data_IF_875492151924
#
_entry.id   IF_875492151924
#
_cell.length_a   1.000
_cell.length_b   1.000
_cell.length_c   1.000
_cell.angle_alpha   90.00
_cell.angle_beta   90.00
_cell.angle_gamma   90.00
#
_symmetry.space_group_name_H-M   'P 1'
#
loop_
_entity.id
_entity.type
_entity.pdbx_description
1 polymer ?
#
# COMPACT_ATOMS: atom_id res chain seq x y z
N UNK A 1 8.09 -22.91 -7.94
CA UNK A 1 7.35 -24.34 -7.16
C UNK A 1 6.14 -24.51 -7.50
N UNK A 2 5.31 -25.67 -7.76
CA UNK A 2 3.63 -25.68 -7.85
C UNK A 2 2.97 -24.50 -7.10
N UNK A 3 1.80 -24.17 -7.73
CA UNK A 3 1.14 -22.91 -7.50
C UNK A 3 0.38 -23.74 -6.06
N UNK A 4 -0.49 -23.28 -4.67
CA UNK A 4 -0.79 -23.67 -4.31
C UNK A 4 -2.01 -24.33 -4.87
N UNK A 5 -2.00 -25.95 -3.97
CA UNK A 5 -3.05 -26.84 -4.02
C UNK A 5 -4.27 -26.50 -4.10
N UNK A 6 -4.33 -25.15 -3.40
CA UNK A 6 -6.46 -24.66 -3.07
C UNK A 6 -5.68 -23.21 -2.90
N UNK A 7 -6.66 -22.12 -4.57
CA UNK A 7 -5.76 -21.25 -5.00
C UNK A 7 -7.07 -20.35 -4.59
N UNK A 8 -8.26 -20.54 -3.57
CA UNK A 8 -9.42 -20.06 -2.87
C UNK A 8 -8.87 -18.76 -2.44
N UNK A 9 -8.91 -17.29 -2.38
CA UNK A 9 -8.95 -16.64 -1.48
C UNK A 9 -8.79 -16.43 -0.35
N UNK A 10 -9.96 -17.08 0.30
CA UNK A 10 -9.96 -17.19 1.72
C UNK A 10 -9.38 -17.99 2.59
N UNK A 11 -9.00 -19.43 1.55
CA UNK A 11 -7.56 -20.18 2.26
C UNK A 11 -6.72 -19.91 2.00
N UNK A 12 -6.30 -19.05 1.47
CA UNK A 12 -5.00 -18.66 1.00
C UNK A 12 -4.81 -17.60 2.60
N UNK A 13 -5.27 -16.69 2.41
CA UNK A 13 -5.43 -15.95 4.02
C UNK A 13 -5.62 -16.43 5.08
N UNK A 14 -5.66 -17.60 5.15
CA UNK A 14 -5.45 -18.69 6.34
C UNK A 14 -4.46 -19.49 6.15
N UNK A 15 -3.56 -20.17 5.35
CA UNK A 15 -2.94 -21.41 5.21
C UNK A 15 -1.74 -21.09 4.67
N UNK A 16 -1.74 -20.12 3.70
CA UNK A 16 -0.37 -19.82 2.52
C UNK A 16 1.00 -19.23 3.35
N UNK A 17 2.02 -20.28 3.03
CA UNK A 17 3.49 -19.03 3.47
C UNK A 17 3.08 -20.10 5.36
N UNK A 18 2.34 -21.00 5.77
CA UNK A 18 2.39 -21.84 7.06
C UNK A 18 2.20 -23.29 6.96
N UNK A 19 2.88 -23.70 7.17
CA UNK A 19 3.28 -25.42 7.73
C UNK A 19 3.14 -25.29 9.39
N UNK A 20 2.66 -26.42 9.94
CA UNK A 20 2.72 -27.02 11.32
C UNK A 20 4.48 -27.14 11.48
N UNK A 21 4.44 -26.80 12.89
CA UNK A 21 5.61 -26.25 13.27
C UNK A 21 6.23 -28.02 13.69
N UNK A 22 7.38 -28.18 12.69
CA UNK A 22 7.78 -29.65 12.96
C UNK A 22 8.33 -29.87 14.40
N UNK A 23 8.97 -29.19 15.31
CA UNK A 23 9.47 -29.23 16.12
C UNK A 23 8.75 -29.35 17.36
N UNK A 24 7.50 -28.82 17.51
CA UNK A 24 6.72 -28.99 18.10
C UNK A 24 5.24 -29.25 18.22
N UNK A 25 5.07 -29.45 16.98
CA UNK A 25 3.33 -29.59 16.47
C UNK A 25 2.44 -28.07 16.62
N UNK A 26 2.73 -27.27 16.67
CA UNK A 26 2.25 -26.18 17.22
C UNK A 26 1.40 -25.43 15.64
N UNK A 27 -0.01 -25.14 15.92
CA UNK A 27 -0.98 -25.34 14.85
C UNK A 27 -0.68 -23.59 14.59
N UNK A 28 -0.18 -22.52 15.57
CA UNK A 28 -0.20 -21.34 14.76
C UNK A 28 0.96 -20.98 14.77
N UNK A 29 1.19 -20.04 13.98
CA UNK A 29 2.63 -19.36 13.52
C UNK A 29 3.52 -18.74 14.66
N UNK A 30 4.34 -19.89 14.92
CA UNK A 30 5.42 -19.47 16.09
C UNK A 30 5.99 -18.33 15.89
N UNK A 31 6.30 -17.53 17.03
CA UNK A 31 6.94 -15.80 16.54
C UNK A 31 8.68 -16.25 17.39
N UNK A 32 9.07 -16.00 16.35
CA UNK A 32 10.94 -16.62 16.47
C UNK A 32 11.28 -14.93 16.77
N UNK A 33 11.35 -14.75 17.95
CA UNK A 33 11.76 -13.56 18.85
C UNK A 33 13.52 -13.74 19.23
N UNK A 34 14.25 -13.62 18.12
CA UNK A 34 15.54 -13.62 17.93
C UNK A 34 16.05 -12.90 17.30
N UNK A 35 17.19 -12.45 17.09
CA UNK A 35 18.29 -12.06 16.36
C UNK A 35 19.08 -12.66 15.43
N UNK A 36 19.80 -13.96 15.80
CA UNK A 36 20.69 -14.80 15.18
C UNK A 36 19.85 -16.23 15.48
N UNK A 37 20.60 -17.37 14.31
CA UNK A 37 20.52 -18.33 14.32
C UNK A 37 21.41 -19.71 14.42
N UNK A 38 21.78 -20.41 15.07
CA UNK A 38 22.98 -21.10 15.15
C UNK A 38 23.20 -22.06 14.21
N UNK A 39 24.23 -22.05 13.49
CA UNK A 39 24.71 -23.05 12.36
C UNK A 39 25.04 -24.44 13.07
N UNK A 40 24.21 -25.25 12.39
CA UNK A 40 25.55 -26.93 12.76
C UNK A 40 26.94 -27.00 12.69
N UNK A 41 27.27 -26.17 11.46
CA UNK A 41 29.01 -26.36 11.45
C UNK A 41 29.46 -25.09 10.20
N UNK A 42 31.16 -25.01 10.13
CA UNK A 42 31.39 -24.38 8.75
C UNK A 42 30.72 -24.32 7.74
N UNK A 43 30.77 -25.56 7.52
CA UNK A 43 30.06 -25.79 5.71
C UNK A 43 28.78 -25.41 5.45
N UNK A 44 27.76 -25.70 6.97
CA UNK A 44 26.00 -25.14 7.00
C UNK A 44 26.09 -23.65 6.88
N UNK A 45 27.16 -22.71 7.78
CA UNK A 45 27.56 -21.44 7.69
C UNK A 45 27.69 -20.93 6.13
N UNK A 46 28.52 -21.55 5.47
CA UNK A 46 29.25 -21.00 4.30
C UNK A 46 27.88 -21.35 3.19
N UNK A 47 27.61 -22.24 3.22
CA UNK A 47 26.04 -22.62 2.09
C UNK A 47 25.18 -21.56 2.12
N UNK A 48 24.76 -21.40 3.36
CA UNK A 48 24.30 -19.95 3.76
C UNK A 48 24.20 -19.10 2.85
N UNK A 49 25.64 -18.29 3.55
CA UNK A 49 26.07 -17.20 2.63
C UNK A 49 26.32 -17.05 1.39
N UNK A 50 26.69 -18.28 0.97
CA UNK A 50 26.70 -18.61 -0.34
C UNK A 50 25.31 -18.63 -1.50
N UNK A 51 23.96 -18.90 -0.39
CA UNK A 51 22.39 -19.01 -1.10
C UNK A 51 22.62 -20.05 -1.83
N UNK A 52 23.42 -21.42 -1.52
CA UNK A 52 23.68 -22.93 -1.93
C UNK A 52 22.36 -23.22 -1.02
N UNK A 53 21.46 -23.01 0.43
CA UNK A 53 20.75 -23.73 0.81
C UNK A 53 19.97 -22.27 1.44
N UNK A 54 18.30 -22.44 1.40
CA UNK A 54 17.34 -22.02 2.27
C UNK A 54 17.52 -21.90 3.52
N UNK A 55 17.40 -20.82 4.41
CA UNK A 55 17.67 -21.06 6.18
C UNK A 55 18.04 -19.38 6.57
N UNK A 56 17.60 -19.05 7.76
CA UNK A 56 18.06 -18.01 8.35
C UNK A 56 19.21 -17.93 9.21
N UNK A 57 20.20 -16.81 8.79
CA UNK A 57 21.24 -16.08 9.34
C UNK A 57 20.92 -15.27 10.41
N UNK A 58 20.04 -13.96 9.92
CA UNK A 58 19.72 -12.84 11.26
C UNK A 58 18.56 -12.38 10.46
N UNK A 59 17.94 -12.16 11.34
CA UNK A 59 16.48 -11.84 11.75
C UNK A 59 16.06 -10.17 10.76
N UNK A 60 17.35 -9.43 10.96
CA UNK A 60 17.29 -8.24 10.16
C UNK A 60 16.90 -8.59 8.37
N UNK A 61 17.58 -9.83 7.79
CA UNK A 61 17.64 -10.32 6.49
C UNK A 61 16.57 -11.51 6.22
N UNK A 62 16.30 -12.28 7.24
CA UNK A 62 15.07 -12.93 6.99
C UNK A 62 14.65 -13.81 8.66
N UNK A 63 13.35 -14.16 8.68
CA UNK A 63 12.81 -14.65 10.02
C UNK A 63 11.69 -15.65 10.23
N UNK A 64 11.47 -16.36 10.63
CA UNK A 64 10.62 -17.57 9.77
C UNK A 64 8.99 -17.03 10.39
N UNK A 65 9.11 -16.08 11.34
CA UNK A 65 7.37 -15.61 11.26
C UNK A 65 7.03 -14.79 10.44
N UNK A 66 8.62 -13.54 9.70
CA UNK A 66 8.09 -12.96 8.92
C UNK A 66 8.02 -13.45 7.39
N UNK A 67 8.38 -14.68 7.14
CA UNK A 67 8.61 -15.41 5.88
C UNK A 67 6.88 -15.34 5.78
N UNK A 68 6.09 -16.21 7.23
CA UNK A 68 4.95 -16.45 6.48
C UNK A 68 4.15 -15.41 6.09
N UNK A 69 4.17 -14.12 6.81
CA UNK A 69 4.04 -12.89 6.25
C UNK A 69 4.24 -12.19 4.85
N UNK A 70 5.31 -12.49 4.63
CA UNK A 70 5.74 -12.60 3.34
C UNK A 70 5.18 -13.35 1.81
N UNK A 71 5.20 -14.85 2.59
CA UNK A 71 4.81 -15.84 1.34
C UNK A 71 3.17 -15.75 1.54
N UNK A 72 2.70 -15.51 2.75
CA UNK A 72 0.95 -15.19 2.55
C UNK A 72 0.40 -14.14 1.49
N UNK A 73 0.75 -12.86 1.73
CA UNK A 73 0.96 -11.89 0.79
C UNK A 73 0.85 -11.84 -0.82
N UNK A 74 2.25 -12.45 -0.97
CA UNK A 74 2.91 -13.27 -2.24
C UNK A 74 1.62 -13.45 -2.93
N UNK A 75 1.11 -15.26 -2.22
CA UNK A 75 0.12 -15.48 -2.29
C UNK A 75 -1.17 -15.11 -2.95
N UNK A 76 -1.39 -13.77 -1.67
CA UNK A 76 -2.82 -13.39 -1.88
C UNK A 76 -2.86 -12.30 -3.31
N UNK A 77 -1.64 -11.99 -3.91
CA UNK A 77 -1.40 -10.91 -4.85
C UNK A 77 -1.30 -11.52 -5.93
N UNK A 78 -0.96 -12.92 -6.15
CA UNK A 78 -0.32 -13.78 -7.04
C UNK A 78 1.10 -13.49 -7.60
N UNK A 79 2.04 -12.62 -6.45
CA UNK A 79 3.56 -12.36 -6.52
C UNK A 79 4.26 -14.08 -6.69
N UNK A 80 5.87 -13.53 -6.83
CA UNK A 80 6.77 -14.37 -6.94
C UNK A 80 7.25 -14.36 -5.14
N UNK A 81 7.31 -13.53 -5.07
CA UNK A 81 7.68 -13.26 -3.28
C UNK A 81 7.56 -11.67 -2.96
N UNK A 82 7.69 -11.87 -1.44
CA UNK A 82 7.96 -10.51 -1.01
C UNK A 82 8.57 -10.31 0.21
N UNK A 83 8.57 -8.92 0.76
CA UNK A 83 9.43 -8.66 1.93
C UNK A 83 8.91 -7.81 2.39
N UNK A 84 8.42 -8.21 3.73
CA UNK A 84 8.13 -7.32 4.79
C UNK A 84 9.16 -6.16 5.36
N UNK A 85 8.85 -5.27 5.70
CA UNK A 85 9.50 -4.23 5.87
C UNK A 85 8.81 -3.19 7.45
N UNK A 86 9.58 -2.45 8.20
CA UNK A 86 9.01 -1.64 9.00
C UNK A 86 7.65 -0.49 9.50
N UNK A 87 7.62 -0.46 7.74
CA UNK A 87 6.64 0.51 7.23
C UNK A 87 6.13 0.52 5.52
N UNK A 88 4.88 0.78 5.08
CA UNK A 88 4.78 1.19 3.73
C UNK A 88 5.66 2.39 3.28
N UNK A 89 5.96 3.15 3.72
CA UNK A 89 7.09 4.19 3.63
C UNK A 89 8.18 3.57 3.18
N UNK A 90 8.82 2.66 4.32
CA UNK A 90 9.87 1.77 3.69
C UNK A 90 9.76 0.94 2.94
N UNK A 91 8.53 0.16 2.30
CA UNK A 91 8.68 -0.28 1.37
C UNK A 91 8.61 0.22 0.05
N UNK A 92 7.96 1.46 0.15
CA UNK A 92 8.40 2.40 -1.01
C UNK A 92 9.73 2.85 -1.52
N UNK A 93 10.42 3.20 -0.16
CA UNK A 93 11.83 3.97 -0.15
C UNK A 93 12.85 2.48 -0.76
N UNK A 94 12.18 1.09 -0.33
CA UNK A 94 12.98 -0.05 -0.48
C UNK A 94 12.88 -0.03 -2.00
N UNK A 95 11.40 -0.06 -2.60
CA UNK A 95 11.83 -0.05 -4.51
C UNK A 95 12.25 0.65 -5.12
N UNK A 96 12.38 2.13 -4.30
CA UNK A 96 13.20 2.84 -5.04
C UNK A 96 14.79 2.72 -5.21
N UNK A 97 15.22 2.51 -4.09
CA UNK A 97 16.76 2.03 -3.83
C UNK A 97 17.18 0.66 -4.07
N UNK A 98 16.29 0.08 -4.94
CA UNK A 98 16.90 -1.15 -5.45
C UNK A 98 16.73 -1.04 -6.67
N UNK A 99 15.76 -0.01 -7.46
CA UNK A 99 16.02 0.31 -8.64
C UNK A 99 16.59 1.16 -9.67
N UNK A 100 16.93 2.40 -8.41
CA UNK A 100 17.49 3.47 -9.11
C UNK A 100 19.14 3.81 -7.91
N UNK A 101 19.74 4.65 -8.94
CA UNK A 101 21.07 5.39 -8.46
C UNK A 101 20.45 6.93 -8.68
N UNK A 102 21.82 8.27 -8.11
CA UNK A 102 21.86 9.39 -8.61
C UNK A 102 21.12 9.70 -9.76
N UNK A 103 20.65 10.39 -10.32
CA UNK A 103 20.88 10.67 -11.73
C UNK A 103 19.45 10.24 -12.46
N UNK A 104 18.61 9.15 -11.64
CA UNK A 104 17.52 8.49 -11.72
C UNK A 104 16.37 9.57 -11.85
N UNK A 105 15.08 9.27 -12.39
CA UNK A 105 13.67 10.09 -12.51
C UNK A 105 12.49 9.00 -12.30
N UNK A 106 11.52 9.56 -11.88
CA UNK A 106 10.57 8.74 -11.61
C UNK A 106 9.68 9.41 -12.38
N UNK A 107 8.17 9.08 -12.75
CA UNK A 107 6.96 9.27 -12.85
C UNK A 107 6.16 8.84 -12.50
N UNK A 108 5.13 9.59 -11.61
CA UNK A 108 4.39 9.45 -10.36
C UNK A 108 2.61 10.39 -10.87
N UNK A 109 2.13 9.48 -9.92
CA UNK A 109 0.71 10.32 -10.20
C UNK A 109 0.85 11.33 -8.88
N UNK A 110 0.09 12.86 -9.33
CA UNK A 110 -0.25 13.62 -8.23
C UNK A 110 -1.17 13.42 -7.36
N UNK A 111 -2.09 12.05 -7.42
CA UNK A 111 -2.97 11.84 -6.34
C UNK A 111 -2.67 10.93 -5.14
N UNK A 112 -1.92 10.98 -4.38
CA UNK A 112 -0.93 10.13 -3.95
C UNK A 112 -0.86 10.30 -2.48
N UNK A 113 -0.58 9.13 -1.38
CA UNK A 113 -0.68 9.95 -0.18
C UNK A 113 0.56 10.81 0.13
N UNK A 114 0.48 11.92 1.31
CA UNK A 114 1.03 13.11 1.75
C UNK A 114 2.66 12.60 1.67
N UNK A 115 2.70 11.52 2.60
CA UNK A 115 4.20 11.12 2.84
C UNK A 115 4.76 10.38 1.69
N UNK A 116 4.14 9.78 0.36
CA UNK A 116 4.73 8.87 -0.38
C UNK A 116 5.39 10.40 -1.65
N UNK A 117 4.27 11.46 -1.59
CA UNK A 117 4.44 12.76 -2.40
C UNK A 117 5.83 13.65 -1.94
N UNK A 118 5.90 13.52 -0.75
CA UNK A 118 6.91 14.13 0.20
C UNK A 118 8.12 13.37 -0.38
N UNK A 119 7.80 12.04 -0.07
CA UNK A 119 9.29 11.47 -0.11
C UNK A 119 9.84 11.03 -1.53
N UNK A 120 8.73 11.19 -2.08
CA UNK A 120 9.34 11.43 -4.08
C UNK A 120 9.66 12.92 -4.49
N UNK A 121 8.74 13.46 -3.42
CA UNK A 121 9.31 15.38 -4.66
C UNK A 121 10.46 16.21 -3.87
N UNK A 122 10.56 15.36 -2.17
CA UNK A 122 11.40 16.64 -1.67
C UNK A 122 12.82 15.54 -1.12
N UNK A 123 12.49 14.51 -0.44
CA UNK A 123 13.47 14.00 0.47
C UNK A 123 14.67 13.05 -0.97
N UNK A 124 13.89 12.07 -1.66
CA UNK A 124 15.25 11.67 -2.88
C UNK A 124 15.59 12.31 -3.43
N UNK A 125 14.99 13.78 -3.86
CA UNK A 125 15.82 14.73 -4.53
C UNK A 125 17.07 15.06 -4.04
N UNK A 126 16.95 14.66 -2.63
CA UNK A 126 18.36 15.32 -2.01
C UNK A 126 19.17 14.31 -2.22
N UNK A 127 18.82 13.24 -3.05
CA UNK A 127 19.64 11.51 -3.49
C UNK A 127 20.11 11.58 -4.37
N UNK A 128 19.39 13.21 -5.34
CA UNK A 128 19.52 12.97 -6.57
C UNK A 128 18.72 12.65 -7.43
N UNK A 129 17.32 11.71 -7.04
CA UNK A 129 16.54 10.92 -8.03
C UNK A 129 15.15 12.40 -7.92
N UNK A 130 14.97 12.56 -9.30
CA UNK A 130 13.67 13.56 -9.91
C UNK A 130 12.32 12.85 -9.77
N UNK A 131 11.47 13.29 -9.43
CA UNK A 131 9.82 13.10 -9.72
C UNK A 131 9.19 13.67 -10.63
N UNK A 132 8.40 13.38 -11.61
CA UNK A 132 7.86 14.23 -12.03
C UNK A 132 6.32 13.39 -11.39
N UNK A 133 5.50 14.85 -11.32
CA UNK A 133 3.83 14.19 -10.81
C UNK A 133 2.78 14.37 -11.85
N UNK A 134 2.14 13.84 -12.58
CA UNK A 134 1.24 13.82 -13.52
C UNK A 134 -0.34 13.17 -13.00
N UNK A 135 -1.43 14.02 -13.76
CA UNK A 135 -2.37 13.70 -13.48
C UNK A 135 -2.63 12.08 -13.58
N UNK A 136 -3.19 11.44 -12.44
CA UNK A 136 -3.57 9.83 -12.48
C UNK A 136 -4.62 9.41 -13.55
N UNK A 137 -5.55 10.60 -14.44
CA UNK A 137 -6.89 10.55 -15.26
C UNK A 137 -6.23 10.28 -16.42
N UNK A 138 -5.16 10.71 -16.88
CA UNK A 138 -4.31 10.66 -17.83
C UNK A 138 -3.13 10.14 -18.22
N UNK A 139 -3.51 8.76 -18.68
CA UNK A 139 -2.14 7.72 -19.04
C UNK A 139 -0.94 8.50 -20.41
N UNK A 140 -1.92 9.64 -20.91
CA UNK A 140 -0.47 9.80 -21.98
C UNK A 140 0.35 11.05 -21.25
N UNK A 141 -0.22 11.38 -20.13
CA UNK A 141 0.37 12.70 -19.60
C UNK A 141 1.91 11.53 -18.70
N UNK A 142 1.77 10.45 -18.66
CA UNK A 142 2.62 9.40 -18.15
C UNK A 142 3.44 9.43 -19.22
N UNK A 143 3.57 9.35 -20.10
CA UNK A 143 3.63 8.54 -21.28
C UNK A 143 5.19 10.05 -21.48
N UNK A 144 4.03 11.86 -21.73
CA UNK A 144 4.64 12.63 -22.13
C UNK A 144 5.89 13.11 -21.19
N UNK A 145 5.77 12.57 -19.46
CA UNK A 145 6.84 12.87 -18.38
C UNK A 145 8.06 11.85 -18.35
N UNK A 146 7.92 10.90 -19.53
CA UNK A 146 9.14 9.60 -19.32
C UNK A 146 10.54 10.73 -20.17
N UNK A 147 11.20 10.03 -19.15
CA UNK A 147 12.86 11.02 -20.08
C UNK A 147 13.36 9.88 -19.91
N UNK A 148 14.95 9.58 -20.49
CA UNK A 148 15.93 9.09 -20.74
C UNK A 148 16.51 8.13 -19.46
N UNK A 149 16.47 8.74 -18.71
CA UNK A 149 16.64 8.46 -17.26
C UNK A 149 15.59 8.02 -16.49
N UNK A 150 14.47 7.83 -16.88
CA UNK A 150 13.22 7.18 -16.47
C UNK A 150 13.75 6.00 -15.87
N UNK A 151 13.09 5.38 -14.66
CA UNK A 151 13.54 3.96 -13.60
C UNK A 151 11.94 3.41 -13.37
N UNK A 152 11.13 4.24 -12.80
CA UNK A 152 9.83 3.92 -12.43
C UNK A 152 8.73 4.87 -12.90
N UNK A 153 7.40 3.76 -13.10
CA UNK A 153 6.05 4.63 -13.20
C UNK A 153 5.49 4.53 -11.71
N UNK A 154 5.09 5.26 -10.95
CA UNK A 154 4.32 5.15 -9.90
C UNK A 154 2.95 5.58 -9.50
N UNK A 155 1.99 5.14 -9.15
CA UNK A 155 0.54 5.61 -8.74
C UNK A 155 0.07 4.57 -7.58
N UNK A 156 -1.23 4.71 -6.98
CA UNK A 156 -1.65 4.31 -6.22
C UNK A 156 -3.32 3.90 -6.64
N UNK A 157 -3.83 2.38 -6.24
CA UNK A 157 -5.41 1.99 -6.84
C UNK A 157 -6.06 3.10 -6.73
N UNK A 158 -6.32 3.70 -5.24
CA UNK A 158 -7.35 4.96 -4.65
C UNK A 158 -6.49 5.74 -4.22
N UNK A 159 -5.68 6.71 -5.39
CA UNK A 159 -5.52 8.23 -4.78
C UNK A 159 -5.94 9.03 -3.35
N UNK A 160 -5.41 9.83 -3.02
CA UNK A 160 -5.79 10.34 -1.84
C UNK A 160 -5.39 12.14 -1.64
N UNK A 161 -6.24 12.99 -1.59
CA UNK A 161 -7.66 12.68 -0.93
C UNK A 161 -8.85 12.46 -1.74
N UNK A 162 -8.53 12.47 -3.10
CA UNK A 162 -10.31 12.52 -4.03
C UNK A 162 -10.76 11.11 -4.54
N UNK A 163 -9.80 10.13 -4.33
CA UNK A 163 -10.22 9.00 -4.36
C UNK A 163 -10.12 8.39 -6.34
N UNK A 164 -9.14 9.32 -7.04
CA UNK A 164 -9.00 9.09 -8.26
C UNK A 164 -8.30 7.64 -8.37
N UNK A 165 -8.98 6.71 -9.22
CA UNK A 165 -8.82 5.96 -9.59
C UNK A 165 -7.80 5.84 -11.02
N UNK A 166 -6.75 4.81 -10.56
CA UNK A 166 -5.77 4.67 -11.34
C UNK A 166 -6.34 3.79 -12.59
N UNK A 167 -6.00 3.93 -14.06
CA UNK A 167 -5.79 3.17 -14.74
C UNK A 167 -5.03 2.18 -15.08
N UNK A 168 -4.99 0.71 -14.17
CA UNK A 168 -3.45 0.39 -13.98
C UNK A 168 -3.42 -0.22 -15.49
N UNK A 169 -4.63 -0.96 -16.21
CA UNK A 169 -4.05 -1.21 -17.66
C UNK A 169 -3.38 -0.51 -18.93
N UNK A 170 -4.42 0.68 -18.71
CA UNK A 170 -3.36 1.77 -19.51
C UNK A 170 -2.38 2.55 -19.29
N UNK A 171 -1.70 2.36 -17.84
CA UNK A 171 -0.60 3.05 -17.39
C UNK A 171 0.64 1.83 -17.66
N UNK A 172 0.38 0.67 -17.41
CA UNK A 172 1.04 -0.41 -17.39
C UNK A 172 1.43 -0.37 -19.09
N UNK A 173 0.84 -0.59 -19.68
CA UNK A 173 0.85 -0.04 -20.78
C UNK A 173 1.75 0.47 -21.43
N UNK A 174 1.85 1.81 -21.05
CA UNK A 174 2.59 3.00 -21.21
C UNK A 174 3.81 2.96 -20.48
N UNK A 175 3.84 2.03 -19.03
CA UNK A 175 5.17 1.74 -18.69
C UNK A 175 6.24 0.89 -19.37
N UNK A 176 5.34 -0.36 -19.71
CA UNK A 176 6.30 -1.16 -20.80
C UNK A 176 6.39 -1.35 -22.13
N UNK A 177 5.54 -0.21 -23.18
CA UNK A 177 6.13 0.28 -24.42
C UNK A 177 7.37 0.90 -24.08
N UNK A 178 7.50 1.58 -23.17
CA UNK A 178 8.78 2.29 -22.47
C UNK A 178 10.30 1.40 -21.99
N UNK A 179 9.90 0.41 -21.78
CA UNK A 179 10.98 -0.75 -20.63
C UNK A 179 11.15 -0.60 -19.36
N UNK A 180 10.11 0.02 -18.86
CA UNK A 180 9.98 0.36 -17.60
C UNK A 180 8.66 -0.63 -16.62
N UNK A 181 9.28 -0.43 -15.26
CA UNK A 181 8.07 -0.96 -14.29
C UNK A 181 7.00 0.07 -14.07
N UNK A 182 5.85 -0.74 -13.53
CA UNK A 182 4.43 -0.10 -12.71
C UNK A 182 5.12 -0.84 -11.38
N UNK A 183 5.02 0.58 -10.51
CA UNK A 183 4.68 -0.06 -9.00
C UNK A 183 3.43 0.81 -8.14
N UNK A 184 2.45 -0.28 -7.92
CA UNK A 184 1.45 0.18 -7.38
C UNK A 184 1.36 0.03 -5.44
N UNK A 185 0.60 1.53 -5.33
CA UNK A 185 0.48 1.56 -4.00
C UNK A 185 -0.83 0.52 -3.63
N UNK A 186 -1.42 -0.51 -3.53
CA UNK A 186 -2.47 -1.01 -2.80
C UNK A 186 -3.30 -1.03 -1.59
N UNK A 187 -2.88 -0.05 -0.80
CA UNK A 187 -3.31 -0.25 0.51
C UNK A 187 -4.69 -0.23 0.52
N UNK A 188 -5.23 0.93 0.01
CA UNK A 188 -6.72 0.81 0.35
C UNK A 188 -7.33 0.03 -0.46
N UNK A 189 -7.05 -0.66 -1.76
CA UNK A 189 -7.53 -2.16 -1.94
C UNK A 189 -7.68 -3.08 -1.63
N UNK A 190 -6.55 -3.64 -0.98
CA UNK A 190 -6.01 -4.85 -0.35
C UNK A 190 -6.01 -5.74 -1.43
N UNK A 191 -5.53 -7.12 -1.28
CA UNK A 191 -5.47 -7.90 -2.38
C UNK A 191 -7.23 -8.54 -2.64
N UNK A 192 -8.07 -8.55 -1.40
CA UNK A 192 -9.44 -8.67 -1.82
C UNK A 192 -9.86 -8.09 -2.90
N UNK A 193 -10.38 -6.48 -2.75
CA UNK A 193 -10.83 -5.72 -3.92
C UNK A 193 -10.26 -5.53 -5.24
N UNK A 194 -9.06 -5.79 -5.23
CA UNK A 194 -8.50 -5.65 -6.27
C UNK A 194 -6.65 -6.24 -6.33
N UNK A 195 -6.48 -6.70 -7.78
CA UNK A 195 -5.01 -7.51 -7.69
C UNK A 195 -4.69 -6.86 -8.79
N UNK A 196 -3.93 -6.23 -8.60
CA UNK A 196 -2.70 -5.09 -9.48
C UNK A 196 -2.18 -5.91 -10.62
N UNK A 197 -1.39 -6.75 -10.28
CA UNK A 197 -0.96 -8.12 -11.04
C UNK A 197 -1.70 -8.18 -12.04
N UNK A 198 -2.65 -8.68 -11.88
CA UNK A 198 -3.76 -9.29 -12.99
C UNK A 198 -4.22 -7.71 -13.63
N UNK A 199 -3.79 -6.25 -13.67
CA UNK A 199 -4.04 -5.32 -14.56
C UNK A 199 -2.77 -4.76 -15.06
N UNK A 200 -1.62 -5.67 -15.01
CA UNK A 200 -0.23 -5.61 -15.83
C UNK A 200 0.40 -4.74 -14.64
N UNK A 201 0.55 -3.89 -13.29
CA UNK A 201 1.59 -4.14 -12.27
C UNK A 201 2.14 -5.28 -12.40
N UNK A 202 4.04 -4.47 -11.96
CA UNK A 202 5.26 -5.74 -11.78
C UNK A 202 5.35 -5.37 -10.31
N UNK A 203 5.75 -4.40 -9.57
CA UNK A 203 5.62 -4.12 -8.48
C UNK A 203 4.29 -3.55 -7.95
N UNK A 204 4.03 -4.16 -6.32
CA UNK A 204 2.82 -3.46 -5.79
C UNK A 204 3.97 -3.28 -4.15
N UNK A 205 3.10 -2.48 -3.35
CA UNK A 205 3.18 -2.06 -2.19
C UNK A 205 2.45 -2.14 -1.09
N UNK A 206 2.00 -2.38 0.12
CA UNK A 206 1.20 -2.04 0.85
C UNK A 206 1.56 -1.61 2.65
N UNK A 207 1.04 -0.66 2.79
CA UNK A 207 1.29 -0.22 4.16
C UNK A 207 0.31 -1.19 4.85
N UNK A 208 1.28 -2.37 5.59
CA UNK A 208 0.30 -3.39 6.01
C UNK A 208 -0.55 -2.67 7.59
N UNK A 209 -0.10 -1.78 8.07
CA UNK A 209 -0.51 -1.08 8.93
C UNK A 209 -2.46 -0.45 9.07
N UNK A 210 -2.87 -0.74 7.76
CA UNK A 210 -3.85 0.00 7.47
C UNK A 210 -4.97 -1.66 7.54
N UNK A 211 -5.44 -1.98 6.40
CA UNK A 211 -6.87 -2.48 6.39
C UNK A 211 -6.30 -4.34 6.53
N UNK A 212 -4.54 -4.52 6.03
CA UNK A 212 -3.82 -5.48 6.68
C UNK A 212 -4.21 -6.15 7.66
N UNK A 213 -3.28 -5.17 8.33
CA UNK A 213 -3.32 -5.70 10.06
C UNK A 213 -4.91 -5.09 10.65
N UNK A 214 -5.34 -4.15 10.10
CA UNK A 214 -7.09 -3.70 10.44
C UNK A 214 -6.94 -3.19 12.16
N UNK A 215 -6.75 -3.16 12.69
CA UNK A 215 -6.80 -3.16 14.34
C UNK A 215 -6.14 -1.61 15.15
N UNK A 216 -5.17 -1.65 13.93
CA UNK A 216 -3.99 0.13 14.87
C UNK A 216 -3.40 -0.40 15.51
N UNK A 217 -2.46 -1.35 15.63
CA UNK A 217 -1.77 -1.88 16.94
C UNK A 217 -0.41 -1.76 16.18
N UNK A 218 -0.27 -2.27 14.80
CA UNK A 218 0.90 -2.22 14.63
C UNK A 218 1.26 -1.77 13.17
N UNK A 219 2.39 -0.96 12.68
CA UNK A 219 3.01 -1.02 11.89
C UNK A 219 3.98 -1.18 10.83
N UNK A 220 3.89 -1.70 9.52
CA UNK A 220 4.78 -2.56 8.77
C UNK A 220 4.17 -2.23 7.03
N UNK A 221 5.18 -2.81 6.51
CA UNK A 221 5.14 -2.72 4.96
C UNK A 221 5.24 -3.80 4.22
N UNK A 222 4.88 -3.93 2.97
CA UNK A 222 5.06 -4.79 2.28
C UNK A 222 5.48 -4.77 1.03
N UNK A 223 6.44 -5.19 0.85
CA UNK A 223 6.88 -5.11 -0.89
C UNK A 223 6.45 -6.41 -1.69
N UNK A 224 5.64 -6.18 -3.02
CA UNK A 224 5.40 -7.69 -3.48
C UNK A 224 6.15 -7.47 -4.80
N UNK A 225 6.36 -8.38 -5.42
CA UNK A 225 7.42 -8.48 -7.02
C UNK A 225 6.11 -9.60 -7.72
N UNK A 226 6.03 -9.12 -8.99
CA UNK A 226 4.72 -10.09 -10.15
C UNK A 226 5.91 -11.44 -10.60
N UNK A 227 7.16 -11.06 -10.64
CA UNK A 227 7.98 -12.42 -11.42
C UNK A 227 7.74 -11.59 -12.57
N UNK A 228 7.34 -10.53 -13.40
CA UNK A 228 6.62 -10.49 -14.71
C UNK A 228 7.50 -9.80 -15.71
N UNK A 229 8.28 -8.91 -14.65
CA UNK A 229 8.98 -7.74 -15.58
C UNK A 229 10.51 -8.64 -15.86
N UNK A 230 10.39 -7.81 -17.42
CA UNK A 230 12.12 -8.75 -18.08
C UNK A 230 12.89 -7.63 -17.35
N UNK A 231 13.81 -7.85 -16.84
CA UNK A 231 14.87 -6.91 -16.22
C UNK A 231 15.92 -6.69 -17.37
N UNK A 232 16.24 -8.05 -18.04
CA UNK A 232 17.52 -7.95 -19.29
C UNK A 232 17.24 -7.27 -20.89
N UNK A 233 15.84 -8.03 -20.80
CA UNK A 233 15.29 -7.18 -22.00
C UNK A 233 14.88 -5.48 -22.05
N UNK A 234 14.57 -5.21 -20.73
CA UNK A 234 14.49 -3.81 -20.74
C UNK A 234 15.96 -2.79 -20.41
N UNK A 235 16.94 -3.44 -20.63
CA UNK A 235 18.30 -2.99 -20.66
C UNK A 235 18.63 -1.41 -19.95
N UNK A 236 17.69 -1.39 -18.93
CA UNK A 236 17.63 0.11 -17.71
C UNK A 236 18.01 0.04 -16.55
N UNK A 237 18.31 -1.67 -16.09
CA UNK A 237 18.60 -2.20 -15.16
C UNK A 237 20.01 -2.85 -14.44
N UNK A 238 21.20 -1.93 -15.00
CA UNK A 238 22.41 -3.20 -15.09
C UNK A 238 22.40 -3.52 -13.43
N UNK A 239 22.19 -2.42 -12.19
CA UNK A 239 22.11 -3.20 -10.92
C UNK A 239 21.52 -4.30 -10.58
N UNK A 240 20.79 -5.10 -11.70
CA UNK A 240 20.10 -6.40 -11.40
C UNK A 240 20.48 -7.14 -12.08
N UNK A 241 21.26 -6.59 -13.51
CA UNK A 241 21.57 -7.87 -15.01
C UNK A 241 23.13 -7.72 -15.32
N UNK A 242 23.90 -7.13 -14.39
CA UNK A 242 25.69 -7.34 -14.13
C UNK A 242 26.11 -7.20 -13.23
N UNK A 243 27.23 -8.27 -13.08
CA UNK A 243 28.20 -8.25 -11.80
C UNK A 243 28.47 -6.82 -11.26
N UNK A 244 27.54 -7.79 -9.82
CA UNK A 244 27.70 -6.14 -8.46
C UNK A 244 28.78 -6.42 -7.89
N UNK A 245 29.53 -5.63 -7.24
CA UNK A 245 30.89 -5.67 -7.08
C UNK A 245 30.47 -5.68 -5.27
N UNK A 246 29.52 -5.02 -4.36
CA UNK A 246 29.02 -4.66 -3.59
C UNK A 246 28.65 -6.32 -3.05
N UNK A 247 28.03 -7.49 -3.74
CA UNK A 247 28.02 -8.84 -3.28
C UNK A 247 28.47 -10.08 -4.47
N UNK A 248 29.64 -9.62 -4.11
CA UNK A 248 30.90 -10.66 -4.89
C UNK A 248 31.14 -10.92 -6.20
N UNK A 249 30.22 -9.65 -7.22
CA UNK A 249 30.66 -9.63 -9.00
C UNK A 249 28.85 -10.80 -9.11
N UNK A 250 27.70 -10.79 -8.00
CA UNK A 250 26.99 -11.33 -8.51
C UNK A 250 26.32 -10.70 -9.38
N UNK A 251 25.62 -11.36 -10.18
CA UNK A 251 24.31 -10.95 -11.04
C UNK A 251 22.82 -11.49 -10.61
N UNK A 252 21.93 -10.67 -10.49
CA UNK A 252 20.86 -10.76 -9.45
C UNK A 252 20.12 -12.07 -10.25
N UNK A 253 20.23 -11.50 -12.01
CA UNK A 253 19.15 -11.87 -12.85
C UNK A 253 19.68 -13.80 -12.97
N UNK A 254 20.82 -13.62 -13.37
CA UNK A 254 21.56 -14.76 -13.45
C UNK A 254 21.25 -15.96 -12.36
N UNK A 255 21.57 -15.49 -11.33
CA UNK A 255 21.12 -16.41 -9.52
C UNK A 255 19.84 -16.62 -9.83
N UNK A 256 18.70 -15.79 -10.13
CA UNK A 256 17.82 -15.82 -9.12
C UNK A 256 16.20 -15.68 -10.32
N UNK A 257 16.87 -15.21 -11.56
CA UNK A 257 15.70 -15.13 -13.02
C UNK A 257 14.36 -14.37 -12.04
N UNK A 258 13.23 -14.00 -12.58
CA UNK A 258 12.43 -13.78 -12.59
C UNK A 258 12.29 -12.91 -10.90
N UNK A 259 13.06 -13.66 -9.99
CA UNK A 259 13.39 -12.89 -8.84
C UNK A 259 14.50 -12.00 -8.25
N UNK A 260 15.20 -11.63 -9.57
CA UNK A 260 16.00 -10.54 -9.08
C UNK A 260 15.69 -9.20 -8.40
N UNK A 261 14.54 -8.61 -8.58
CA UNK A 261 14.65 -7.53 -7.83
C UNK A 261 14.13 -7.97 -6.26
N UNK A 262 13.67 -8.97 -5.91
CA UNK A 262 13.62 -9.48 -4.89
C UNK A 262 14.41 -10.03 -4.18
N UNK A 263 15.60 -10.42 -4.74
CA UNK A 263 17.16 -10.63 -4.19
C UNK A 263 17.65 -9.90 -3.93
N UNK A 264 17.58 -8.82 -4.73
CA UNK A 264 18.26 -8.02 -4.44
C UNK A 264 18.07 -6.87 -3.49
N UNK A 265 16.34 -6.38 -3.45
CA UNK A 265 16.17 -5.71 -2.64
C UNK A 265 16.49 -6.47 -1.11
N UNK A 266 16.50 -7.91 -0.91
CA UNK A 266 16.34 -8.09 0.41
C UNK A 266 18.14 -7.96 1.08
N UNK A 267 18.93 -8.34 -0.24
CA UNK A 267 20.25 -8.59 0.22
C UNK A 267 20.89 -7.61 0.22
N UNK A 268 20.82 -6.49 -0.48
CA UNK A 268 21.53 -5.17 -0.40
C UNK A 268 20.16 -4.01 0.52
N UNK A 269 19.45 -3.96 -0.25
CA UNK A 269 18.55 -2.64 0.22
C UNK A 269 18.13 -3.05 1.62
N UNK A 270 17.36 -3.95 1.63
CA UNK A 270 16.79 -4.67 3.58
C UNK A 270 18.06 -4.68 4.40
N UNK A 271 18.78 -5.27 4.03
CA UNK A 271 20.13 -5.41 4.82
C UNK A 271 20.60 -4.33 5.15
N UNK A 272 20.90 -3.47 4.22
CA UNK A 272 22.17 -2.26 4.15
C UNK A 272 21.01 -0.74 5.08
N UNK A 273 20.04 -0.77 4.74
CA UNK A 273 18.92 0.21 5.28
C UNK A 273 18.58 -0.04 6.42
N UNK A 274 18.38 -1.45 6.80
CA UNK A 274 18.20 -2.01 8.15
C UNK A 274 16.23 -1.61 8.39
N UNK A 275 15.60 -1.23 7.86
CA UNK A 275 14.38 -0.84 7.98
C UNK A 275 13.30 -2.67 7.78
N UNK A 276 13.99 -3.16 8.44
CA UNK A 276 12.91 -4.94 8.93
C UNK A 276 12.15 -4.70 9.69
N UNK A 277 10.72 -5.45 9.10
CA UNK A 277 9.73 -6.13 9.90
C UNK A 277 9.98 -6.70 11.65
N UNK A 278 9.77 -6.35 12.80
CA UNK A 278 9.78 -7.52 13.87
C UNK A 278 9.02 -8.72 13.81
N UNK A 279 9.53 -9.82 14.32
CA UNK A 279 8.79 -10.67 13.97
C UNK A 279 7.68 -10.97 14.83
N UNK A 280 7.08 -10.17 16.23
CA UNK A 280 5.77 -9.68 16.69
C UNK A 280 5.08 -9.09 16.12
N UNK A 281 5.23 -7.87 15.28
CA UNK A 281 4.37 -7.08 14.14
C UNK A 281 4.02 -7.93 13.11
N UNK A 282 4.76 -8.82 12.48
CA UNK A 282 4.33 -9.55 11.64
C UNK A 282 3.58 -10.25 11.99
N UNK A 283 3.25 -11.51 13.14
CA UNK A 283 2.92 -11.91 14.09
C UNK A 283 1.38 -11.02 14.04
N UNK A 284 1.16 -10.37 14.97
CA UNK A 284 -0.34 -9.19 14.82
C UNK A 284 -0.53 -8.79 13.42
N UNK A 285 0.00 -8.83 12.10
CA UNK A 285 -0.27 -8.28 10.96
C UNK A 285 -1.22 -9.55 10.36
N UNK A 286 -0.48 -10.82 10.42
CA UNK A 286 -1.05 -11.83 10.12
C UNK A 286 -2.32 -12.43 10.53
N UNK A 287 -2.83 -11.81 12.04
CA UNK A 287 -4.36 -12.11 12.67
C UNK A 287 -5.17 -11.24 11.76
N UNK A 288 -5.16 -10.30 11.76
CA UNK A 288 -5.70 -9.17 10.89
C UNK A 288 -5.85 -9.66 9.46
N UNK A 289 -4.80 -10.28 8.48
CA UNK A 289 -4.52 -10.89 7.40
C UNK A 289 -6.08 -12.40 7.25
N UNK A 290 -5.62 -12.75 8.50
CA UNK A 290 -6.76 -13.71 8.59
C UNK A 290 -8.16 -14.05 8.28
N UNK A 291 -8.49 -12.84 8.49
CA UNK A 291 -10.04 -12.46 8.64
C UNK A 291 -10.27 -11.00 7.47
N UNK A 292 -9.03 -11.05 6.77
CA UNK A 292 -9.30 -9.73 5.56
C UNK A 292 -10.32 -9.96 4.79
N UNK A 293 -10.98 -11.28 4.43
CA UNK A 293 -11.66 -11.34 3.84
C UNK A 293 -13.29 -11.75 4.25
N UNK A 294 -13.55 -11.39 5.85
CA UNK A 294 -14.66 -11.39 5.96
C UNK A 294 -15.03 -9.48 6.53
N UNK A 295 -13.89 -8.80 6.68
CA UNK A 295 -13.74 -7.57 6.97
C UNK A 295 -14.11 -6.74 6.09
N UNK A 296 -13.20 -6.81 4.84
CA UNK A 296 -13.35 -5.91 3.74
C UNK A 296 -14.91 -5.78 2.98
N UNK A 297 -15.45 -7.29 2.99
CA UNK A 297 -16.84 -6.84 2.30
C UNK A 297 -17.85 -5.85 3.37
N UNK A 298 -17.51 -6.19 4.76
CA UNK A 298 -18.58 -5.38 5.52
C UNK A 298 -18.24 -4.12 5.79
N UNK A 299 -16.49 -3.53 5.40
CA UNK A 299 -16.52 -2.31 5.45
C UNK A 299 -16.93 -1.41 4.29
N UNK A 300 -16.92 -2.46 3.28
CA UNK A 300 -17.61 -1.76 1.88
C UNK A 300 -19.26 -1.82 2.57
N UNK A 301 -19.81 -2.50 2.67
CA UNK A 301 -21.24 -2.45 2.54
C UNK A 301 -21.82 -1.62 3.70
N UNK A 302 -20.74 -1.03 4.66
CA UNK A 302 -21.17 0.01 5.74
C UNK A 302 -20.89 1.26 5.22
N UNK A 303 -19.72 1.34 3.95
CA UNK A 303 -19.51 2.44 3.57
C UNK A 303 -20.26 2.93 2.46
N UNK A 304 -21.05 1.98 2.10
CA UNK A 304 -22.04 2.03 0.67
C UNK A 304 -23.15 2.94 1.21
N UNK A 305 -23.54 2.26 2.43
CA UNK A 305 -24.96 2.92 3.49
C UNK A 305 -24.70 4.34 4.23
N UNK A 306 -23.67 4.37 4.58
CA UNK A 306 -23.11 5.80 5.13
C UNK A 306 -22.85 6.59 3.50
N UNK A 307 -22.19 6.09 2.59
CA UNK A 307 -22.37 7.33 1.47
C UNK A 307 -23.79 7.79 0.67
N UNK A 308 -24.82 7.02 1.00
CA UNK A 308 -26.12 7.19 0.22
C UNK A 308 -26.70 8.28 1.43
N UNK A 309 -26.34 7.60 2.61
CA UNK A 309 -27.20 8.81 3.39
C UNK A 309 -26.50 9.91 3.54
N UNK A 310 -25.14 10.53 3.85
CA UNK A 310 -24.19 11.71 3.43
C UNK A 310 -24.83 12.33 1.76
N UNK A 311 -24.74 11.39 1.12
CA UNK A 311 -25.05 12.27 -0.34
C UNK A 311 -26.70 12.97 -0.60
N UNK A 312 -27.31 12.05 0.42
CA UNK A 312 -28.84 12.56 0.43
C UNK A 312 -29.23 13.83 1.41
N UNK A 313 -28.16 14.39 2.34
CA UNK A 313 -28.16 15.06 3.48
C UNK A 313 -28.20 16.41 3.35
N UNK A 314 -29.04 17.32 3.48
CA UNK A 314 -29.41 18.61 3.11
C UNK A 314 -27.99 19.55 4.03
N UNK A 315 -27.26 19.33 4.89
CA UNK A 315 -25.57 19.85 5.54
C UNK A 315 -24.62 19.53 4.47
N UNK A 316 -24.76 18.40 3.76
CA UNK A 316 -23.86 17.74 2.70
C UNK A 316 -23.59 18.77 1.50
N UNK A 317 -22.32 19.07 0.68
CA UNK A 317 -22.43 20.09 -0.56
C UNK A 317 -21.65 18.76 -1.24
N UNK A 318 -21.06 17.63 -1.05
CA UNK A 318 -20.37 16.94 -2.22
C UNK A 318 -20.12 15.41 -1.62
N UNK A 319 -20.12 14.21 -2.06
CA UNK A 319 -19.50 13.16 -1.39
C UNK A 319 -18.77 12.87 -2.41
N UNK A 320 -16.91 12.75 -2.17
CA UNK A 320 -16.18 11.61 -3.03
C UNK A 320 -15.77 10.18 -2.99
N UNK A 321 -16.92 9.64 -3.46
CA UNK A 321 -16.63 8.22 -3.51
C UNK A 321 -16.28 7.62 -4.77
N UNK A 322 -16.38 6.76 -5.47
CA UNK A 322 -15.90 6.51 -6.65
C UNK A 322 -17.22 5.68 -7.16
N UNK A 323 -17.97 4.91 -6.62
CA UNK A 323 -19.59 4.29 -6.67
C UNK A 323 -20.48 5.19 -7.15
N UNK A 324 -19.84 6.30 -6.44
CA UNK A 324 -21.26 7.44 -6.86
C UNK A 324 -21.06 7.72 -8.59
N UNK A 325 -22.29 7.95 -9.22
CA UNK A 325 -22.04 8.20 -10.82
C UNK A 325 -21.33 9.93 -11.36
N UNK A 326 -21.75 10.64 -9.92
CA UNK A 326 -20.93 11.94 -9.61
C UNK A 326 -19.34 12.40 -9.91
N UNK A 327 -18.91 10.82 -9.50
CA UNK A 327 -17.52 10.99 -9.15
C UNK A 327 -17.07 10.42 -10.52
N UNK A 328 -15.74 11.62 -10.89
CA UNK A 328 -15.50 11.76 -12.36
C UNK A 328 -15.20 10.08 -12.57
N UNK A 329 -14.15 9.22 -12.15
CA UNK A 329 -13.45 8.26 -12.38
C UNK A 329 -14.72 6.95 -12.37
N UNK A 330 -16.21 7.30 -12.11
CA UNK A 330 -17.13 6.28 -11.63
C UNK A 330 -16.88 4.80 -12.50
N UNK A 331 -16.78 5.09 -14.37
CA UNK A 331 -17.07 4.04 -15.19
C UNK A 331 -15.70 3.16 -14.89
N UNK A 332 -14.87 3.60 -14.87
CA UNK A 332 -13.64 2.95 -14.28
C UNK A 332 -13.69 2.31 -12.72
N UNK A 333 -14.02 2.71 -12.20
CA UNK A 333 -14.27 2.34 -10.90
C UNK A 333 -14.67 1.10 -10.76
N UNK A 334 -16.47 1.19 -11.56
CA UNK A 334 -17.00 -0.12 -12.22
C UNK A 334 -16.29 -1.38 -12.36
N UNK A 335 -15.55 -0.88 -13.58
CA UNK A 335 -14.94 -1.80 -13.83
C UNK A 335 -13.45 -2.54 -13.34
N UNK A 336 -12.68 -1.85 -12.66
CA UNK A 336 -11.71 -2.40 -12.18
C UNK A 336 -11.94 -3.00 -10.47
N UNK A 337 -13.14 -2.07 -9.98
CA UNK A 337 -13.00 -2.14 -8.53
C UNK A 337 -14.43 -3.27 -8.72
N UNK A 338 -14.88 -4.08 -9.00
CA UNK A 338 -16.09 -4.76 -9.14
C UNK A 338 -16.65 -5.66 -7.72
N UNK A 339 -15.84 -5.19 -6.60
CA UNK A 339 -16.07 -5.39 -5.74
C UNK A 339 -16.21 -4.71 -4.71
N UNK A 340 -16.18 -3.30 -4.77
CA UNK A 340 -16.35 -2.10 -3.88
C UNK A 340 -14.81 -1.20 -4.19
N UNK A 341 -15.34 -0.19 -3.68
CA UNK A 341 -14.22 1.08 -3.96
C UNK A 341 -13.29 1.20 -2.91
N UNK A 342 -13.66 0.24 -1.67
CA UNK A 342 -12.95 0.28 -0.42
C UNK A 342 -14.04 1.38 0.96
N UNK A 343 -13.17 1.69 2.17
CA UNK A 343 -13.74 2.18 2.94
C UNK A 343 -13.31 3.03 3.61
N UNK A 344 -12.88 4.15 2.81
CA UNK A 344 -12.16 5.46 3.04
C UNK A 344 -12.65 6.52 1.75
N UNK A 345 -13.24 7.51 2.31
CA UNK A 345 -13.75 8.80 1.23
C UNK A 345 -13.62 10.14 2.12
N UNK A 346 -13.91 10.87 0.97
CA UNK A 346 -14.31 12.31 1.72
C UNK A 346 -15.49 13.31 1.39
N UNK A 347 -16.07 13.74 2.00
CA UNK A 347 -17.32 14.89 1.90
C UNK A 347 -17.21 16.33 2.80
N UNK A 348 -17.53 17.04 1.82
CA UNK A 348 -17.59 18.18 2.11
C UNK A 348 -18.96 18.82 2.63
N UNK A 349 -18.57 19.48 4.10
CA UNK A 349 -19.85 19.78 4.86
C UNK A 349 -20.34 21.37 4.42
N UNK A 350 -21.57 21.55 4.50
CA UNK A 350 -21.86 22.97 4.12
C UNK A 350 -21.05 23.89 5.10
N UNK A 351 -20.74 25.25 4.80
CA UNK A 351 -20.31 26.42 6.27
C UNK A 351 -18.46 26.11 6.43
N UNK A 352 -18.30 25.48 5.34
CA UNK A 352 -16.86 25.57 5.28
C UNK A 352 -15.42 25.12 6.70
N UNK A 353 -14.76 25.60 7.10
CA UNK A 353 -13.87 25.57 8.10
C UNK A 353 -14.39 25.18 9.72
N UNK A 354 -15.47 26.28 9.94
CA UNK A 354 -16.24 26.32 11.23
C UNK A 354 -17.30 25.08 11.32
N UNK A 355 -17.87 24.60 10.50
CA UNK A 355 -18.57 23.89 10.05
C UNK A 355 -17.94 22.41 10.54
N UNK A 356 -16.99 21.86 9.82
CA UNK A 356 -16.19 20.67 9.68
C UNK A 356 -15.25 20.68 11.09
N UNK A 357 -14.85 22.11 11.48
CA UNK A 357 -14.54 21.62 12.91
C UNK A 357 -15.71 21.49 14.09
N UNK A 358 -16.90 22.11 13.77
CA UNK A 358 -18.11 21.21 14.97
C UNK A 358 -18.06 20.23 14.49
N UNK A 359 -18.31 19.76 13.29
CA UNK A 359 -18.80 18.36 12.93
C UNK A 359 -18.10 16.90 13.91
N UNK A 360 -16.49 17.24 13.39
CA UNK A 360 -15.78 16.26 14.27
C UNK A 360 -15.85 16.43 15.82
N UNK A 361 -15.62 17.71 16.72
CA UNK A 361 -15.86 17.72 17.93
C UNK A 361 -17.25 17.38 18.61
N UNK A 362 -18.12 17.08 17.47
CA UNK A 362 -19.66 16.60 18.04
C UNK A 362 -19.74 15.09 17.74
N UNK A 363 -18.92 13.90 16.90
CA UNK A 363 -18.32 13.19 17.13
C UNK A 363 -18.37 12.13 18.10
N UNK A 364 -19.06 11.24 18.38
CA UNK A 364 -18.69 10.55 19.66
C UNK A 364 -18.40 9.17 19.07
N UNK A 365 -18.64 8.29 18.72
CA UNK A 365 -18.19 7.02 17.74
C UNK A 365 -17.03 7.05 16.78
N UNK A 366 -17.02 8.14 15.83
CA UNK A 366 -15.39 8.03 15.27
C UNK A 366 -14.46 8.66 16.15
N UNK A 367 -13.45 8.09 15.71
CA UNK A 367 -12.18 8.74 16.34
C UNK A 367 -11.43 9.62 15.74
N UNK A 368 -11.25 11.09 16.52
CA UNK A 368 -10.67 11.78 15.74
C UNK A 368 -9.35 11.79 15.38
N UNK A 369 -8.31 11.27 14.59
CA UNK A 369 -6.77 11.02 14.29
C UNK A 369 -6.61 11.05 12.61
N UNK A 370 -5.40 10.78 12.62
CA UNK A 370 -4.61 10.49 10.93
C UNK A 370 -4.11 9.06 11.27
N UNK A 371 -5.39 8.68 10.47
CA UNK A 371 -4.89 6.97 10.55
C UNK A 371 -6.24 6.44 9.31
N UNK A 372 -6.33 5.25 8.86
CA UNK A 372 -7.45 4.88 8.14
C UNK A 372 -7.33 3.32 8.06
N UNK A 373 -8.54 2.84 7.64
CA UNK A 373 -8.33 1.31 7.61
C UNK A 373 -8.10 0.50 9.16
N UNK A 374 -9.05 1.34 9.89
CA UNK A 374 -8.91 0.46 11.22
C UNK A 374 -10.45 -0.28 11.35
N UNK A 375 -10.48 -0.97 12.32
CA UNK A 375 -11.87 -2.12 12.46
C UNK A 375 -12.63 -1.21 13.36
N UNK A 376 -12.27 0.26 13.71
CA UNK A 376 -12.90 1.54 14.25
C UNK A 376 -13.13 2.62 13.04
N UNK A 377 -14.34 3.06 13.15
CA UNK A 377 -14.36 4.11 12.59
C UNK A 377 -13.30 5.57 12.75
N UNK A 378 -13.09 6.03 11.60
CA UNK A 378 -11.71 6.89 12.08
C UNK A 378 -12.32 7.85 11.25
N UNK A 379 -12.06 9.57 11.57
CA UNK A 379 -12.36 11.21 11.13
C UNK A 379 -11.35 11.86 11.12
N UNK A 380 -11.29 12.26 9.94
CA UNK A 380 -10.10 14.00 9.85
C UNK A 380 -10.52 14.81 9.29
N UNK A 381 -10.73 16.32 9.60
CA UNK A 381 -11.05 17.43 8.97
C UNK A 381 -9.10 18.26 8.70
N UNK A 382 -8.90 18.08 7.17
CA UNK A 382 -7.38 18.39 6.39
C UNK A 382 -7.46 20.05 7.10
N UNK A 383 -7.97 20.67 6.79
CA UNK A 383 -8.06 22.11 6.97
C UNK A 383 -7.71 22.38 8.59
N UNK A 384 -8.03 21.37 9.52
CA UNK A 384 -7.88 21.99 10.88
C UNK A 384 -6.46 21.48 11.60
N UNK A 385 -5.78 19.90 10.50
CA UNK A 385 -5.03 19.14 10.93
C UNK A 385 -4.11 18.96 10.43
N UNK A 386 -3.92 18.50 9.38
CA UNK A 386 -3.01 17.78 7.98
C UNK A 386 -2.62 19.56 7.35
N UNK A 387 -3.69 20.43 6.84
CA UNK A 387 -3.56 21.42 6.08
C UNK A 387 -3.65 22.50 7.20
N UNK A 388 -3.86 22.57 8.17
CA UNK A 388 -3.60 23.74 9.14
C UNK A 388 -3.09 24.74 9.00
N UNK A 389 -1.77 25.09 8.38
CA UNK A 389 -1.08 26.47 7.92
C UNK A 389 -1.28 26.68 6.29
N UNK A 390 -2.18 25.77 5.65
CA UNK A 390 -2.61 26.16 4.27
C UNK A 390 -4.00 27.31 4.36
N UNK A 391 -4.54 28.15 3.41
CA UNK A 391 -5.29 28.73 3.30
C UNK A 391 -5.94 28.57 2.65
N UNK A 392 -7.52 28.75 2.59
CA UNK A 392 -8.27 28.15 2.19
C UNK A 392 -8.71 28.22 -0.01
N UNK A 393 -7.69 29.04 -0.32
CA UNK A 393 -7.46 29.14 -1.69
C UNK A 393 -6.16 28.07 -2.04
N UNK A 394 -5.27 27.64 -1.25
CA UNK A 394 -4.23 26.97 -1.44
C UNK A 394 -4.98 25.30 -0.89
N UNK A 395 -6.03 25.52 -0.12
CA UNK A 395 -6.69 24.15 0.30
C UNK A 395 -7.51 23.57 -1.09
N UNK A 396 -7.97 24.57 -1.63
CA UNK A 396 -8.95 24.63 -2.96
C UNK A 396 -8.04 23.98 -4.13
N UNK A 397 -6.87 24.28 -4.34
CA UNK A 397 -5.87 24.55 -5.20
C UNK A 397 -5.42 22.76 -5.35
N UNK A 398 -5.50 22.25 -3.65
CA UNK A 398 -4.92 21.37 -4.03
C UNK A 398 -6.23 19.55 -3.34
N UNK A 399 -7.12 20.45 -4.43
CA UNK A 399 -8.33 19.36 -4.36
C UNK A 399 -8.96 19.40 -3.21
N UNK A 400 -9.22 20.23 -1.95
CA UNK A 400 -9.58 19.94 -0.51
C UNK A 400 -10.60 21.47 -0.36
N UNK A 401 -11.74 21.18 0.11
CA UNK A 401 -12.59 21.99 0.28
C UNK A 401 -12.14 22.41 1.77
N UNK A 402 -12.44 23.74 2.54
CA UNK A 402 -12.52 23.99 3.81
C UNK A 402 -13.31 23.35 4.73
N UNK A 403 -14.49 22.27 3.93
CA UNK A 403 -15.05 21.99 5.02
C UNK A 403 -15.25 20.58 4.71
N UNK A 404 -13.72 20.26 3.89
CA UNK A 404 -13.62 18.72 3.42
C UNK A 404 -13.27 18.08 5.16
N UNK A 405 -13.90 16.49 4.60
CA UNK A 405 -14.45 15.68 6.10
C UNK A 405 -13.68 14.44 5.49
N UNK A 406 -12.75 13.74 6.01
CA UNK A 406 -12.04 12.27 5.72
C UNK A 406 -12.97 11.78 6.51
N UNK A 407 -13.23 10.20 6.36
CA UNK A 407 -14.04 9.27 6.67
C UNK A 407 -13.02 7.97 6.47
N UNK A 408 -12.39 7.04 7.49
CA UNK A 408 -12.88 5.64 7.17
C UNK A 408 -13.16 4.92 8.32
N UNK A 409 -14.50 4.08 7.54
CA UNK A 409 -15.49 3.50 7.78
C UNK A 409 -14.60 1.90 8.75
N UNK A 410 -15.39 2.12 9.66
CA UNK A 410 -15.28 0.85 10.43
C UNK A 410 -15.86 -0.48 10.24
N UNK A 411 -16.21 -1.17 11.36
CA UNK A 411 -17.07 -2.41 11.45
C UNK A 411 -18.11 -2.79 12.62
N UNK A 412 -18.27 -1.14 13.28
CA UNK A 412 -19.59 -0.85 13.71
C UNK A 412 -20.45 -1.19 13.46
N UNK A 413 -22.06 -1.35 14.67
CA UNK A 413 -22.92 -0.94 13.84
C UNK A 413 -23.30 -0.04 12.58
N UNK A 414 -23.70 -0.02 11.60
CA UNK A 414 -23.83 1.39 10.65
C UNK A 414 -24.84 2.24 10.66
N UNK A 415 -26.31 1.38 12.19
CA UNK A 415 -27.26 2.79 12.44
C UNK A 415 -26.87 3.60 13.04
N UNK A 416 -25.64 2.69 14.27
CA UNK A 416 -25.14 3.90 15.35
C UNK A 416 -24.48 5.05 14.75
N UNK A 417 -23.62 4.15 13.31
CA UNK A 417 -22.33 5.46 12.50
C UNK A 417 -23.47 6.18 12.11
N UNK A 418 -24.56 6.12 11.79
CA UNK A 418 -25.34 6.97 11.28
C UNK A 418 -26.38 8.13 11.94
N UNK A 419 -26.71 7.62 13.03
CA UNK A 419 -27.03 7.79 14.58
C UNK A 419 -25.89 9.58 14.55
N UNK A 420 -24.39 8.81 14.81
CA UNK A 420 -23.75 9.89 15.13
C UNK A 420 -22.86 11.00 14.29
N UNK A 421 -23.64 10.62 12.80
CA UNK A 421 -23.34 11.39 11.92
C UNK A 421 -24.24 12.52 11.80
N UNK A 422 -25.29 11.94 11.89
CA UNK A 422 -26.39 12.91 11.67
C UNK A 422 -26.70 13.73 13.03
N UNK A 423 -26.02 13.61 14.13
CA UNK A 423 -25.98 14.22 14.96
C UNK A 423 -25.03 15.39 14.93
N UNK A 424 -23.76 15.05 14.31
CA UNK A 424 -22.47 15.80 14.59
C UNK A 424 -22.89 16.64 12.95
N UNK A 425 -23.71 16.32 11.71
CA UNK A 425 -23.82 17.29 10.51
C UNK A 425 -25.00 18.40 11.60
N UNK A 426 -25.99 17.66 12.07
CA UNK A 426 -26.80 18.94 13.42
C UNK A 426 -26.25 20.17 14.25
N UNK A 427 -24.93 19.72 14.14
CA UNK A 427 -24.57 20.70 14.91
C UNK A 427 -23.48 21.58 14.15
N UNK A 428 -23.11 20.70 13.18
CA UNK A 428 -22.75 21.34 11.86
C UNK A 428 -22.83 22.64 11.21
N UNK A 429 -24.28 22.71 11.04
CA UNK A 429 -25.48 23.49 10.74
C UNK A 429 -25.71 24.33 11.49
N UNK A 430 -25.06 24.76 12.69
CA UNK A 430 -25.46 25.66 13.54
C UNK A 430 -24.08 26.31 13.63
N UNK A 431 -23.26 25.97 12.64
CA UNK A 431 -21.72 27.05 12.50
C UNK A 431 -22.46 28.55 12.08
N UNK A 432 -22.29 29.17 12.48
CA UNK A 432 -22.47 30.97 12.18
C UNK A 432 -20.94 31.58 11.40
#
# INVERSE_FOLDING_TARGET
>A
MAGPKYPGFDTLALHAGQTVDPTTGARAVPIYQTTSYVFRDTAHAASLFNMERAGHVYSRISNPTVAVLEERIAALEGGVGAIATASGQAALHLAVATLMDAGSHVVASAALYGGSHNLLGYTLKRFGIETTFVSPRNPEEFRKAIKPNTRLLFGETLGNPGLDVLDIPAVSKVAHDAGLPLLVDATFTTPYLMKPFELGADLLYHSATKFLGGHGIAIGGVLVDSGRFDWEKSGKFPQLTAPYSGFHNMDFEEESGTRAFLLRARREGLRDFGACMAPMTAFQILQGVETLHLRMPRHVESTRKIVGFLAGHSSVQSVMYPELETHPDHKLAKQLLPRGCGAVFSFDVKGGREAGRRFIESLRVFSHLANVGDAKSLVIHPATTTHYRMSDEDLKKAGIGPGTVRLSIGLEDVDDLVQDLERALAAAAKAK
#
